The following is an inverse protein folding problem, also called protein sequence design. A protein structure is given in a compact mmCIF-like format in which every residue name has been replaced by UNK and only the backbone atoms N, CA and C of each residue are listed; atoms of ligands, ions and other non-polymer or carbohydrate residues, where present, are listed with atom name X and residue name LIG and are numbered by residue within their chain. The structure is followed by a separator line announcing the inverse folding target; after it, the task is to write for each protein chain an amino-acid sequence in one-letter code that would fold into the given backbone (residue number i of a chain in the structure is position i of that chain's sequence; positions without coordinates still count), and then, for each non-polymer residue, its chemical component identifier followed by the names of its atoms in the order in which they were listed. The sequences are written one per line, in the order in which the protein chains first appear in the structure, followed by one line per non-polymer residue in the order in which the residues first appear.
data_IF_082651607645
#
_entry.id   IF_082651607645
#
_cell.length_a   1.000
_cell.length_b   1.000
_cell.length_c   1.000
_cell.angle_alpha   90.00
_cell.angle_beta   90.00
_cell.angle_gamma   90.00
#
_symmetry.space_group_name_H-M   'P 1'
#
loop_
_entity.id
_entity.type
_entity.pdbx_description
1 polymer ?
#
# COMPACT_ATOMS: atom_id res chain seq x y z
N UNK A 1 -16.89 7.38 0.21
CA UNK A 1 -16.60 6.41 0.40
C UNK A 1 -17.56 5.03 0.39
N UNK A 2 -16.81 4.26 -0.55
CA UNK A 2 -17.76 3.39 -1.11
C UNK A 2 -18.15 2.15 -0.31
N UNK A 3 -19.35 1.51 0.13
CA UNK A 3 -18.98 -0.12 1.21
C UNK A 3 -19.07 -0.96 0.17
N UNK A 4 -18.25 -1.03 0.41
CA UNK A 4 -17.82 -2.39 -0.53
C UNK A 4 -18.12 -3.49 0.02
N UNK A 5 -18.60 -3.50 1.08
CA UNK A 5 -19.10 -5.06 1.53
C UNK A 5 -20.68 -5.19 1.02
N UNK A 6 -20.52 -4.90 0.23
CA UNK A 6 -22.65 -4.86 -0.58
C UNK A 6 -22.62 -5.56 -1.93
N UNK A 7 -21.44 -5.55 -2.68
CA UNK A 7 -21.38 -6.28 -3.64
C UNK A 7 -20.96 -7.67 -3.85
N UNK A 8 -21.64 -8.44 -4.85
CA UNK A 8 -21.72 -9.85 -5.01
C UNK A 8 -20.10 -10.38 -5.70
N UNK A 9 -20.26 -11.32 -5.49
CA UNK A 9 -18.67 -11.75 -5.66
C UNK A 9 -18.59 -12.08 -7.51
N UNK A 10 -19.43 -11.71 -8.33
CA UNK A 10 -19.97 -12.20 -9.74
C UNK A 10 -19.17 -10.68 -10.42
N UNK A 11 -20.15 -9.55 -9.78
CA UNK A 11 -19.72 -8.00 -10.00
C UNK A 11 -18.01 -7.81 -9.50
N UNK A 12 -17.49 -8.17 -8.47
CA UNK A 12 -16.40 -8.32 -8.00
C UNK A 12 -15.51 -8.74 -8.92
N UNK A 13 -15.45 -9.83 -9.74
CA UNK A 13 -14.62 -10.72 -10.58
C UNK A 13 -14.60 -10.08 -12.20
N UNK A 14 -15.80 -9.37 -12.31
CA UNK A 14 -16.44 -8.83 -13.52
C UNK A 14 -15.92 -7.20 -13.77
N UNK A 15 -15.59 -6.86 -12.15
CA UNK A 15 -15.01 -5.37 -12.05
C UNK A 15 -13.30 -5.71 -12.33
N UNK A 16 -12.47 -6.80 -11.81
CA UNK A 16 -11.10 -7.33 -12.61
C UNK A 16 -10.99 -7.53 -13.27
N UNK A 17 -11.88 -8.10 -14.28
CA UNK A 17 -11.72 -8.40 -15.98
C UNK A 17 -11.57 -7.14 -16.49
N UNK A 18 -12.81 -6.59 -16.04
CA UNK A 18 -12.99 -4.92 -16.69
C UNK A 18 -11.02 -4.24 -16.43
N UNK A 19 -10.97 -4.17 -15.33
CA UNK A 19 -9.83 -3.69 -15.16
C UNK A 19 -8.12 -4.20 -16.07
N UNK A 20 -7.95 -5.71 -16.18
CA UNK A 20 -7.26 -6.16 -16.73
C UNK A 20 -6.95 -5.74 -18.72
N UNK A 21 -8.43 -5.75 -18.86
CA UNK A 21 -8.41 -5.80 -20.39
C UNK A 21 -8.58 -3.77 -20.60
N UNK A 22 -8.58 -3.53 -19.29
CA UNK A 22 -8.40 -2.04 -19.60
C UNK A 22 -6.41 -1.62 -19.84
N UNK A 23 -5.94 -1.97 -18.53
CA UNK A 23 -4.92 -2.28 -18.26
C UNK A 23 -3.57 -2.73 -20.13
N UNK A 24 -4.18 -3.96 -20.21
CA UNK A 24 -3.73 -4.73 -21.45
C UNK A 24 -4.04 -3.88 -22.80
N UNK A 25 -4.81 -3.12 -22.68
CA UNK A 25 -5.06 -2.66 -23.78
C UNK A 25 -4.51 -0.58 -23.79
N UNK A 26 -3.96 -0.35 -22.49
CA UNK A 26 -3.14 0.71 -21.98
C UNK A 26 -1.52 0.18 -22.57
N UNK A 27 -1.06 -0.38 -21.75
CA UNK A 27 0.38 -1.30 -21.93
C UNK A 27 0.64 -1.64 -23.39
N UNK A 28 -0.46 -2.00 -23.97
CA UNK A 28 -0.47 -2.07 -26.17
C UNK A 28 -0.67 -1.00 -26.88
N UNK A 29 -1.18 0.31 -26.06
CA UNK A 29 -0.98 1.09 -26.92
C UNK A 29 -0.19 2.10 -26.38
N UNK A 30 1.16 2.07 -25.07
CA UNK A 30 2.45 2.14 -25.31
C UNK A 30 3.75 1.49 -25.33
N UNK A 31 3.89 0.44 -26.27
CA UNK A 31 4.71 -0.62 -26.00
C UNK A 31 6.42 0.08 -25.82
N UNK A 32 6.57 1.69 -25.61
CA UNK A 32 7.47 2.09 -25.20
C UNK A 32 7.79 2.26 -24.01
N UNK A 33 6.65 2.26 -22.98
CA UNK A 33 7.13 2.34 -21.84
C UNK A 33 7.06 1.51 -20.87
N UNK A 34 8.06 1.80 -20.32
CA UNK A 34 8.79 1.32 -18.96
C UNK A 34 7.19 0.85 -17.91
N UNK A 35 7.80 -0.34 -17.80
CA UNK A 35 6.58 -1.00 -16.60
C UNK A 35 6.45 -0.10 -15.23
N UNK A 36 7.18 1.24 -15.00
CA UNK A 36 7.68 1.94 -14.26
C UNK A 36 6.49 3.29 -14.79
N UNK A 37 6.74 3.56 -15.99
CA UNK A 37 6.25 4.55 -16.48
C UNK A 37 4.45 4.08 -16.88
N UNK A 38 4.13 2.99 -17.07
CA UNK A 38 3.00 2.37 -17.15
C UNK A 38 2.47 1.99 -15.74
N UNK A 39 2.99 1.96 -14.61
CA UNK A 39 2.15 2.42 -13.38
C UNK A 39 1.55 3.09 -12.95
N UNK A 40 2.85 4.54 -13.11
CA UNK A 40 2.67 5.51 -13.18
C UNK A 40 1.47 6.22 -13.61
N UNK A 41 1.12 6.08 -15.16
CA UNK A 41 0.36 6.40 -16.11
C UNK A 41 -1.18 5.98 -15.74
N UNK A 42 -1.20 4.72 -15.18
CA UNK A 42 -2.22 4.13 -14.47
C UNK A 42 -3.04 4.50 -13.73
N UNK A 43 -2.37 5.32 -12.70
CA UNK A 43 -2.59 6.19 -11.19
C UNK A 43 -3.45 7.30 -11.63
N UNK A 44 -3.72 8.13 -12.71
CA UNK A 44 -4.31 8.88 -13.42
C UNK A 44 -6.08 8.18 -13.61
N UNK A 45 -6.00 6.99 -13.48
CA UNK A 45 -7.28 6.93 -14.05
C UNK A 45 -7.95 6.21 -12.29
N UNK A 46 -7.56 6.51 -11.41
CA UNK A 46 -7.89 5.94 -10.31
C UNK A 46 -8.46 7.14 -9.43
N UNK A 47 -8.42 7.81 -8.26
CA UNK A 47 -8.73 9.00 -8.05
C UNK A 47 -8.16 10.30 -7.57
N UNK A 48 -9.05 11.38 -7.75
CA UNK A 48 -8.14 12.72 -7.99
C UNK A 48 -7.05 12.91 -6.70
N UNK A 49 -7.86 11.96 -5.52
CA UNK A 49 -6.73 12.23 -4.46
C UNK A 49 -5.01 11.60 -4.62
N UNK A 50 -5.44 10.50 -5.39
CA UNK A 50 -3.99 9.95 -5.53
C UNK A 50 -3.17 10.73 -6.65
N UNK A 51 -3.76 12.11 -7.25
CA UNK A 51 -3.13 12.76 -8.22
C UNK A 51 -2.44 13.73 -7.02
N UNK A 52 -2.41 13.88 -6.44
CA UNK A 52 -1.80 15.05 -6.16
C UNK A 52 0.33 15.47 -5.77
N UNK A 53 0.14 16.42 -5.67
CA UNK A 53 2.05 16.53 -6.04
C UNK A 53 2.53 15.94 -5.05
N UNK A 54 2.03 15.04 -3.90
CA UNK A 54 3.42 15.05 -3.15
C UNK A 54 3.48 13.27 -3.55
N UNK A 55 2.68 12.84 -4.65
CA UNK A 55 3.27 11.73 -5.48
C UNK A 55 4.11 11.88 -6.46
N UNK A 56 3.71 12.53 -7.04
CA UNK A 56 5.09 13.31 -8.05
C UNK A 56 6.02 13.29 -8.00
N UNK A 57 6.01 13.59 -6.33
CA UNK A 57 7.89 13.99 -5.89
C UNK A 57 8.15 12.42 -5.42
N UNK A 58 7.20 11.65 -4.86
CA UNK A 58 7.59 9.98 -4.68
C UNK A 58 7.81 9.31 -5.83
N UNK A 59 7.25 9.60 -6.79
CA UNK A 59 7.62 8.47 -8.17
C UNK A 59 8.14 9.72 -9.46
N UNK A 60 8.98 10.61 -8.97
CA UNK A 60 9.31 11.83 -9.82
C UNK A 60 8.57 11.82 -11.37
N UNK A 61 7.21 11.21 -11.54
CA UNK A 61 6.37 11.45 -12.47
C UNK A 61 5.02 12.57 -12.64
N UNK A 62 4.66 13.30 -13.16
CA UNK A 62 4.07 13.94 -12.78
C UNK A 62 2.35 12.91 -13.09
N UNK A 63 1.95 13.36 -12.45
CA UNK A 63 0.11 12.54 -13.44
C UNK A 63 -0.68 13.29 -12.76
N UNK A 64 -1.59 13.49 -14.02
CA UNK A 64 -2.55 14.31 -14.20
C UNK A 64 -3.82 13.61 -13.92
N UNK A 65 -5.07 13.87 -12.77
CA UNK A 65 -6.02 13.08 -13.02
C UNK A 65 -6.65 13.34 -14.48
N UNK A 66 -7.24 11.93 -14.77
CA UNK A 66 -7.84 11.69 -16.20
C UNK A 66 -9.42 11.49 -15.92
N UNK A 67 -9.94 9.78 -15.20
CA UNK A 67 -11.32 9.99 -14.88
C UNK A 67 -10.77 8.32 -13.91
N UNK A 68 -12.03 7.75 -13.76
CA UNK A 68 -12.19 7.05 -12.81
C UNK A 68 -12.06 5.20 -12.93
N UNK A 69 -11.67 5.27 -13.90
CA UNK A 69 -12.17 3.57 -14.37
C UNK A 69 -11.82 2.96 -13.99
N UNK A 70 -10.58 2.85 -13.10
CA UNK A 70 -9.87 2.08 -12.12
C UNK A 70 -10.13 2.49 -10.57
N UNK A 71 -11.23 3.02 -10.38
CA UNK A 71 -11.79 3.74 -8.98
C UNK A 71 -13.20 2.56 -8.57
N UNK A 72 -12.82 1.17 -8.63
CA UNK A 72 -13.46 0.35 -8.16
C UNK A 72 -13.22 -0.57 -7.23
N UNK A 73 -13.67 -1.55 -6.41
CA UNK A 73 -13.64 -2.81 -5.93
C UNK A 73 -13.36 -3.62 -6.72
N UNK A 74 -12.74 -4.69 -6.45
CA UNK A 74 -12.21 -6.00 -6.84
C UNK A 74 -12.38 -7.15 -6.53
N UNK A 75 -12.32 -8.30 -6.79
CA UNK A 75 -11.78 -9.58 -5.92
C UNK A 75 -10.39 -9.84 -6.76
N UNK A 76 -9.89 -9.78 -5.63
CA UNK A 76 -8.00 -10.18 -5.90
C UNK A 76 -7.77 -11.21 -4.92
N UNK A 77 -7.29 -12.76 -5.69
CA UNK A 77 -6.82 -13.72 -4.55
C UNK A 77 -7.64 -14.47 -3.68
N UNK A 78 -9.18 -13.79 -4.50
CA UNK A 78 -10.15 -14.36 -3.32
C UNK A 78 -10.55 -12.97 -1.88
N UNK A 79 -9.83 -11.91 -2.15
CA UNK A 79 -10.11 -10.79 -1.32
C UNK A 79 -11.08 -9.50 -1.90
N UNK A 80 -11.65 -8.86 -0.99
CA UNK A 80 -12.13 -7.60 -1.89
C UNK A 80 -10.83 -6.38 -1.48
N UNK A 81 -10.69 -6.00 -2.56
CA UNK A 81 -9.46 -5.37 -2.85
C UNK A 81 -10.16 -3.81 -3.55
N UNK A 82 -9.58 -2.88 -2.70
CA UNK A 82 -10.20 -1.38 -3.34
C UNK A 82 -8.77 -1.06 -4.79
N UNK A 83 -8.92 -1.51 -5.70
CA UNK A 83 -8.26 -1.14 -6.90
C UNK A 83 -7.62 0.04 -7.44
N UNK A 84 -8.36 1.08 -6.99
CA UNK A 84 -7.72 2.59 -6.95
C UNK A 84 -6.63 2.61 -5.99
N UNK A 85 -6.86 2.31 -4.86
CA UNK A 85 -5.75 1.97 -3.89
C UNK A 85 -4.63 1.20 -4.24
N UNK A 86 -5.37 0.10 -4.62
CA UNK A 86 -4.16 -0.81 -5.19
C UNK A 86 -2.83 -0.26 -6.25
N UNK A 87 -3.33 0.19 -7.67
CA UNK A 87 -2.66 0.94 -8.46
C UNK A 87 -2.06 2.03 -7.79
N UNK A 88 -2.40 2.86 -7.12
CA UNK A 88 -1.66 4.09 -6.60
C UNK A 88 -0.51 3.27 -5.47
N UNK A 89 -0.25 2.54 -4.66
CA UNK A 89 0.08 1.69 -3.96
C UNK A 89 1.19 1.44 -5.17
N UNK A 90 0.63 0.80 -5.90
CA UNK A 90 1.39 -0.39 -7.16
C UNK A 90 2.47 0.87 -7.85
N UNK A 91 1.89 1.68 -8.45
CA UNK A 91 3.07 2.71 -8.40
C UNK A 91 4.21 3.65 -7.93
N UNK A 92 3.90 3.43 -6.68
CA UNK A 92 4.83 3.77 -5.96
C UNK A 92 6.33 2.58 -4.94
N UNK A 93 5.76 1.27 -5.83
CA UNK A 93 6.55 0.17 -5.62
C UNK A 93 7.52 -0.36 -6.66
N UNK A 94 6.99 0.02 -7.63
CA UNK A 94 7.75 -0.55 -9.24
C UNK A 94 9.19 0.59 -9.37
N UNK A 95 10.49 0.07 -9.15
CA UNK A 95 11.82 0.62 -9.51
C UNK A 95 11.44 1.82 -10.44
N UNK A 96 12.87 2.75 -10.54
CA UNK A 96 12.62 3.30 -11.84
C UNK A 96 13.70 2.91 -12.73
N UNK A 97 13.47 3.18 -13.83
CA UNK A 97 14.27 2.44 -15.15
C UNK A 97 15.48 3.14 -15.36
N UNK A 98 16.59 2.26 -15.96
CA UNK A 98 17.67 2.35 -16.28
C UNK A 98 18.56 3.28 -15.16
N UNK A 99 19.01 4.08 -15.32
CA UNK A 99 19.92 5.02 -14.14
C UNK A 99 19.57 5.73 -13.46
N UNK A 100 18.22 6.04 -13.21
CA UNK A 100 17.71 6.80 -12.39
C UNK A 100 17.35 5.76 -11.18
N UNK A 101 17.09 4.12 -11.44
CA UNK A 101 17.83 3.23 -10.24
C UNK A 101 18.19 3.80 -9.05
N UNK A 102 19.58 4.49 -9.45
CA UNK A 102 20.46 4.77 -8.40
C UNK A 102 20.04 6.07 -7.46
N UNK A 103 18.66 6.84 -7.44
CA UNK A 103 17.54 6.88 -6.99
C UNK A 103 16.55 6.23 -6.32
N UNK A 104 16.68 5.11 -6.63
CA UNK A 104 15.65 4.26 -6.18
C UNK A 104 15.73 4.05 -4.16
N UNK A 105 16.89 4.68 -3.87
CA UNK A 105 16.58 3.94 -2.28
C UNK A 105 15.95 5.73 -1.67
N UNK A 106 16.19 6.59 -2.34
CA UNK A 106 14.93 7.64 -2.14
C UNK A 106 13.64 7.46 -2.51
N UNK A 107 13.16 6.74 -3.53
CA UNK A 107 12.10 6.64 -4.19
C UNK A 107 11.00 5.44 -3.13
N UNK A 108 11.83 4.21 -3.35
CA UNK A 108 11.43 2.97 -2.66
C UNK A 108 11.25 3.31 -0.86
N UNK A 109 11.84 4.32 -0.51
CA UNK A 109 11.63 5.31 0.78
C UNK A 109 10.11 5.64 0.70
N UNK A 110 9.87 7.01 -0.27
CA UNK A 110 8.69 7.31 -0.47
C UNK A 110 7.38 6.07 -0.49
N UNK A 111 7.85 5.08 -1.06
CA UNK A 111 7.28 4.32 -1.77
C UNK A 111 6.33 3.04 -0.78
N UNK A 112 7.44 2.34 0.09
CA UNK A 112 7.55 1.77 1.46
C UNK A 112 6.21 2.81 1.96
N UNK A 113 6.74 4.39 2.44
CA UNK A 113 5.70 5.34 3.22
C UNK A 113 4.34 5.93 2.35
N UNK A 114 4.15 5.61 1.39
CA UNK A 114 3.14 5.75 0.23
C UNK A 114 1.88 4.05 0.14
N UNK A 115 2.26 3.12 1.13
CA UNK A 115 1.59 2.15 0.62
C UNK A 115 1.17 1.69 2.71
N UNK A 116 1.09 0.51 3.29
CA UNK A 116 0.70 0.78 4.21
C UNK A 116 1.24 1.17 5.61
N UNK A 117 2.31 1.28 5.66
CA UNK A 117 2.88 2.47 6.89
C UNK A 117 2.06 3.38 6.55
N UNK A 118 2.19 4.17 5.11
CA UNK A 118 1.78 5.44 4.91
C UNK A 118 0.00 5.91 5.80
N UNK A 119 -0.91 4.56 5.19
CA UNK A 119 -2.15 4.43 5.32
C UNK A 119 -2.37 4.38 7.18
N UNK A 120 -1.57 3.56 7.52
CA UNK A 120 -1.74 3.37 9.46
C UNK A 120 -1.22 4.43 9.98
N UNK A 121 -0.02 5.50 9.34
CA UNK A 121 0.10 6.52 9.94
C UNK A 121 -0.55 7.71 9.47
N UNK A 122 -1.44 7.70 8.75
CA UNK A 122 -2.77 8.72 8.21
C UNK A 122 -3.60 8.58 8.96
N UNK A 123 -3.94 7.32 9.30
CA UNK A 123 -5.13 6.80 10.29
C UNK A 123 -4.63 7.60 12.23
N UNK A 124 -2.99 7.13 12.25
CA UNK A 124 -2.64 7.49 13.47
C UNK A 124 -2.59 9.23 13.42
N UNK A 125 -2.57 9.78 12.36
CA UNK A 125 -2.63 11.63 12.51
C UNK A 125 -3.77 12.08 12.17
N UNK A 126 -5.10 11.20 11.51
CA UNK A 126 -6.48 11.39 11.86
C UNK A 126 -6.41 11.22 13.60
N UNK A 127 -6.73 10.53 14.10
CA UNK A 127 -7.27 10.37 15.41
C UNK A 127 -6.65 11.58 15.83
N UNK A 128 -5.07 11.59 16.03
CA UNK A 128 -4.46 12.89 17.14
C UNK A 128 -5.29 14.08 16.71
N UNK A 129 -5.98 14.39 15.56
CA UNK A 129 -6.19 15.58 15.03
C UNK A 129 -7.20 16.03 15.30
N UNK A 130 -8.28 14.83 16.01
CA UNK A 130 -9.88 14.90 16.61
C UNK A 130 -10.23 14.92 15.47
N UNK A 131 -10.16 14.14 13.91
CA UNK A 131 -10.89 14.12 13.02
C UNK A 131 -12.11 12.52 13.40
N UNK A 132 -11.62 11.63 14.16
CA UNK A 132 -12.33 10.61 14.74
C UNK A 132 -12.17 10.21 16.23
N UNK A 133 -13.41 9.79 16.85
CA UNK A 133 -13.13 9.74 18.53
C UNK A 133 -12.71 8.51 19.05
N UNK A 134 -12.36 7.58 18.01
CA UNK A 134 -11.04 6.35 18.60
C UNK A 134 -10.24 6.01 17.72
N UNK A 135 -8.97 5.29 17.60
CA UNK A 135 -8.05 4.92 17.11
C UNK A 135 -8.40 3.75 15.69
N UNK A 136 -9.69 3.16 16.12
CA UNK A 136 -9.90 1.93 15.56
C UNK A 136 -11.10 2.41 14.43
N UNK A 137 -11.55 3.49 15.12
CA UNK A 137 -12.32 4.36 13.68
C UNK A 137 -11.39 4.79 12.91
N UNK A 138 -10.59 5.58 13.40
CA UNK A 138 -9.48 5.87 12.36
C UNK A 138 -8.71 4.51 11.29
N UNK A 139 -8.44 3.60 11.89
CA UNK A 139 -8.22 2.48 11.18
C UNK A 139 -9.41 2.01 10.13
N UNK A 140 -10.15 1.73 10.93
CA UNK A 140 -11.60 1.40 10.17
C UNK A 140 -11.67 2.05 8.21
N UNK A 141 -12.00 3.29 8.55
CA UNK A 141 -11.73 4.37 7.54
C UNK A 141 -10.71 4.57 6.78
N UNK A 142 -9.64 4.94 7.28
CA UNK A 142 -7.73 4.89 6.33
C UNK A 142 -7.51 3.12 5.97
N UNK A 143 -7.21 2.59 6.81
CA UNK A 143 -6.61 1.44 6.08
C UNK A 143 -7.60 -0.07 6.41
N UNK A 144 -8.88 -0.03 5.68
CA UNK A 144 -10.23 -1.02 5.75
C UNK A 144 -9.12 -2.39 5.21
N UNK A 145 -9.99 -3.59 5.10
CA UNK A 145 -9.58 -4.78 5.08
C UNK A 145 -9.15 -4.57 3.47
N UNK A 146 -10.04 -3.68 2.56
CA UNK A 146 -10.09 -3.47 1.53
C UNK A 146 -8.58 -2.86 0.96
N UNK A 147 -8.10 -1.93 1.69
CA UNK A 147 -6.72 -1.09 1.41
C UNK A 147 -5.79 -1.93 1.80
N UNK A 148 -5.96 -2.85 3.54
CA UNK A 148 -5.04 -3.82 3.84
C UNK A 148 -4.50 -4.32 2.55
N UNK A 149 -5.51 -5.18 1.61
CA UNK A 149 -5.38 -6.30 1.04
C UNK A 149 -4.83 -5.33 -0.33
N UNK A 150 -4.94 -4.34 -0.92
CA UNK A 150 -4.60 -3.40 -2.03
C UNK A 150 -3.06 -3.36 -1.69
N UNK A 151 -2.86 -3.44 -0.14
CA UNK A 151 -1.31 -2.50 0.03
C UNK A 151 -0.41 -3.89 0.07
N UNK A 152 -0.80 -5.17 0.73
CA UNK A 152 -0.20 -6.89 0.19
C UNK A 152 0.24 -7.02 -1.12
N UNK A 153 -1.07 -6.34 -2.13
CA UNK A 153 -1.28 -7.11 -3.35
C UNK A 153 0.00 -6.06 -3.91
N UNK A 154 -0.01 -4.53 -3.71
CA UNK A 154 1.21 -3.81 -4.24
C UNK A 154 2.43 -4.39 -4.48
N UNK A 155 2.92 -4.69 -3.11
CA UNK A 155 3.87 -4.79 -2.56
C UNK A 155 4.09 -6.62 -3.62
N UNK A 156 3.36 -7.36 -3.33
CA UNK A 156 3.55 -8.60 -4.13
C UNK A 156 4.26 -8.66 -5.37
N UNK A 157 2.86 -7.83 -5.93
CA UNK A 157 2.84 -7.15 -7.72
C UNK A 157 4.24 -6.64 -8.05
N UNK A 158 4.49 -5.30 -7.41
CA UNK A 158 6.08 -4.89 -7.60
C UNK A 158 6.84 -5.94 -7.71
N UNK A 159 7.05 -6.88 -6.71
CA UNK A 159 8.15 -7.26 -6.34
C UNK A 159 8.08 -8.45 -7.70
N UNK A 160 6.83 -8.96 -8.55
CA UNK A 160 6.93 -9.90 -9.28
C UNK A 160 7.42 -9.10 -11.00
N UNK A 161 7.04 -7.53 -10.90
CA UNK A 161 7.46 -6.28 -12.01
C UNK A 161 8.43 -6.51 -12.01
N UNK A 162 9.52 -6.73 -10.94
CA UNK A 162 10.86 -6.19 -10.59
C UNK A 162 11.65 -7.10 -10.80
N UNK A 163 11.28 -8.04 -10.43
CA UNK A 163 12.38 -9.23 -10.43
C UNK A 163 12.08 -10.34 -11.60
N UNK A 164 10.85 -10.31 -12.49
CA UNK A 164 10.45 -11.12 -13.22
C UNK A 164 10.28 -10.40 -14.54
N UNK A 165 10.43 -9.00 -14.65
CA UNK A 165 10.66 -8.20 -15.59
C UNK A 165 9.00 -8.26 -16.63
N UNK A 166 7.75 -8.51 -15.61
CA UNK A 166 6.73 -8.53 -16.21
C UNK A 166 6.09 -7.35 -16.56
N UNK A 167 5.05 -7.66 -17.45
CA UNK A 167 4.04 -6.30 -17.89
C UNK A 167 2.77 -6.74 -16.37
N UNK A 168 2.26 -5.35 -16.08
CA UNK A 168 1.74 -4.70 -15.27
C UNK A 168 0.12 -5.70 -14.79
N UNK A 169 -0.24 -5.73 -15.94
CA UNK A 169 -1.67 -6.84 -16.02
C UNK A 169 -1.00 -8.50 -16.09
N UNK A 170 -0.16 -8.65 -16.82
CA UNK A 170 0.67 -10.15 -15.97
C UNK A 170 0.71 -10.39 -15.00
N UNK A 171 1.51 -9.48 -13.79
CA UNK A 171 1.83 -9.36 -12.93
C UNK A 171 0.53 -9.68 -11.66
N UNK A 172 -0.41 -8.56 -12.30
CA UNK A 172 -1.82 -9.07 -11.81
C UNK A 172 -2.25 -10.18 -11.73
N UNK A 173 -2.23 -10.92 -12.72
CA UNK A 173 -3.19 -12.41 -13.11
C UNK A 173 -2.45 -13.02 -12.37
N UNK A 174 -1.36 -13.00 -12.53
CA UNK A 174 -0.27 -14.46 -11.75
C UNK A 174 -0.52 -14.07 -10.15
N UNK A 175 -0.47 -12.60 -9.76
CA UNK A 175 -1.28 -12.31 -8.01
C UNK A 175 -2.32 -13.02 -7.97
N UNK A 176 -3.21 -12.99 -9.04
CA UNK A 176 -4.62 -13.20 -8.27
C UNK A 176 -4.19 -14.70 -8.69
N UNK A 177 -3.94 -15.69 -9.68
CA UNK A 177 -4.12 -17.14 -9.17
C UNK A 177 -3.57 -18.14 -8.29
N UNK A 178 -2.88 -17.03 -7.31
CA UNK A 178 -2.54 -18.19 -5.79
C UNK A 178 -3.11 -17.85 -4.72
N UNK A 179 -3.59 -18.14 -4.12
CA UNK A 179 -4.06 -17.90 -2.65
C UNK A 179 -3.79 -16.90 -2.01
N UNK A 180 -4.43 -16.14 -1.29
CA UNK A 180 -4.53 -14.94 -0.48
C UNK A 180 -3.54 -15.36 0.26
N UNK A 181 -3.59 -16.65 1.60
CA UNK A 181 -2.52 -16.51 2.07
C UNK A 181 -1.27 -17.03 1.86
N UNK A 182 -1.01 -17.43 1.02
CA UNK A 182 0.29 -17.64 0.54
C UNK A 182 0.95 -16.49 0.22
N UNK A 183 0.46 -15.18 -0.39
CA UNK A 183 0.57 -13.51 -0.26
C UNK A 183 0.99 -13.19 1.06
N UNK A 184 0.61 -13.28 2.06
CA UNK A 184 0.32 -12.87 2.92
C UNK A 184 1.30 -13.21 3.36
N UNK A 185 2.24 -15.12 3.22
CA UNK A 185 3.13 -15.64 3.91
C UNK A 185 4.35 -14.82 2.87
N UNK A 186 4.47 -14.67 1.62
CA UNK A 186 5.15 -13.98 0.85
C UNK A 186 5.32 -12.60 1.42
N UNK A 187 4.64 -11.74 1.71
CA UNK A 187 5.04 -10.26 2.75
C UNK A 187 5.38 -10.30 4.01
N UNK A 188 4.89 -11.38 4.60
CA UNK A 188 5.56 -11.20 6.24
C UNK A 188 6.98 -11.44 5.82
N UNK A 189 7.79 -12.92 5.26
CA UNK A 189 9.24 -12.93 5.13
C UNK A 189 9.88 -11.46 3.91
N UNK A 190 8.96 -11.14 3.02
CA UNK A 190 9.94 -10.49 2.14
C UNK A 190 9.80 -8.81 2.56
N UNK A 191 8.71 -8.33 3.10
CA UNK A 191 8.59 -6.57 4.02
C UNK A 191 8.81 -6.81 5.07
N UNK A 192 9.10 -7.77 5.83
CA UNK A 192 8.65 -7.77 7.60
C UNK A 192 9.92 -8.72 8.05
N UNK A 193 10.93 -9.02 6.72
CA UNK A 193 11.58 -10.16 7.47
C UNK A 193 11.07 -11.33 8.36
N UNK A 194 10.02 -11.75 8.22
CA UNK A 194 9.13 -12.52 9.02
C UNK A 194 9.92 -14.28 8.53
N UNK A 195 9.93 -14.82 10.09
CA UNK A 195 10.18 -16.08 10.03
C UNK A 195 9.00 -16.92 10.05
N UNK A 196 8.65 -17.45 8.83
CA UNK A 196 7.58 -18.79 8.91
C UNK A 196 8.26 -20.15 9.28
N UNK A 197 8.33 -21.06 9.84
CA UNK A 197 9.00 -22.27 9.56
C UNK A 197 7.25 -22.82 9.88
N UNK A 198 6.54 -24.38 8.97
CA UNK A 198 5.54 -24.99 9.38
C UNK A 198 4.60 -23.97 9.87
N UNK A 199 4.23 -23.16 9.13
CA UNK A 199 2.95 -22.65 9.42
C UNK A 199 3.00 -21.08 11.36
N UNK A 200 4.10 -21.12 11.48
CA UNK A 200 4.15 -20.43 12.78
C UNK A 200 5.37 -19.49 12.66
N UNK A 201 5.15 -18.27 12.93
CA UNK A 201 5.75 -17.02 12.94
C UNK A 201 6.35 -17.31 14.32
N UNK A 202 7.83 -17.14 13.75
CA UNK A 202 9.11 -17.15 15.33
C UNK A 202 9.47 -15.93 15.21
N UNK A 203 9.14 -14.73 15.00
CA UNK A 203 9.37 -13.35 15.31
C UNK A 203 8.48 -12.39 15.15
N UNK A 204 7.26 -12.64 15.78
CA UNK A 204 6.56 -11.95 15.67
C UNK A 204 6.73 -10.23 16.73
N UNK A 205 7.38 -10.54 17.40
CA UNK A 205 7.93 -9.33 18.48
C UNK A 205 8.91 -8.29 17.36
N UNK A 206 9.22 -8.82 16.63
CA UNK A 206 10.54 -8.09 15.94
C UNK A 206 9.83 -7.33 14.98
N UNK A 207 8.87 -8.55 14.29
CA UNK A 207 8.17 -7.87 13.45
C UNK A 207 7.30 -6.31 13.65
N UNK A 208 6.37 -6.60 15.06
CA UNK A 208 5.54 -5.70 14.75
C UNK A 208 6.51 -4.19 15.54
N UNK A 209 7.52 -4.54 16.52
CA UNK A 209 8.93 -3.53 16.36
C UNK A 209 8.69 -2.49 15.01
N UNK A 210 9.34 -3.40 14.11
CA UNK A 210 9.55 -3.05 12.55
C UNK A 210 8.99 -2.30 11.85
N UNK A 211 7.16 -2.73 11.90
CA UNK A 211 5.58 -1.98 11.74
C UNK A 211 5.92 -0.67 12.76
N UNK A 212 6.14 -0.55 13.78
CA UNK A 212 5.95 0.88 14.70
C UNK A 212 7.21 1.43 13.88
N UNK A 213 8.37 1.05 13.91
CA UNK A 213 9.55 1.94 13.25
C UNK A 213 9.23 2.71 11.98
N UNK A 214 8.43 1.63 10.88
CA UNK A 214 8.17 2.42 9.69
C UNK A 214 7.01 3.68 9.87
N UNK A 215 5.84 3.82 10.69
CA UNK A 215 4.63 4.29 10.54
C UNK A 215 5.29 5.17 11.41
N UNK A 216 6.23 5.17 12.65
CA UNK A 216 6.81 6.53 13.13
C UNK A 216 7.97 7.29 12.36
N UNK A 217 8.69 6.61 11.57
CA UNK A 217 9.67 7.41 10.53
C UNK A 217 8.51 8.01 9.01
N UNK A 218 7.38 7.29 9.17
CA UNK A 218 6.24 8.45 8.04
C UNK A 218 5.97 9.27 9.23
N UNK A 219 5.25 8.92 9.95
CA UNK A 219 4.79 10.43 10.99
C UNK A 219 6.17 11.56 11.01
N UNK A 220 7.40 11.06 11.53
CA UNK A 220 8.45 12.02 11.05
C UNK A 220 8.69 12.74 9.46
N UNK A 221 8.71 12.32 8.66
CA UNK A 221 8.45 13.27 7.50
C UNK A 221 7.08 14.02 7.38
N UNK A 222 5.91 13.48 7.61
CA UNK A 222 5.30 14.50 7.44
C UNK A 222 4.72 15.44 8.15
N UNK A 223 6.02 15.30 9.53
CA UNK A 223 5.86 16.71 10.28
C UNK A 223 7.51 17.62 9.89
N UNK A 224 8.44 16.80 8.88
CA UNK A 224 9.53 17.92 8.76
C UNK A 224 9.39 18.60 7.53
N UNK A 225 8.07 17.96 6.75
CA UNK A 225 7.56 18.86 5.59
C UNK A 225 6.76 19.75 6.20
N UNK A 226 5.57 19.36 7.42
CA UNK A 226 4.79 20.50 8.15
C UNK A 226 5.96 22.08 8.48
N UNK A 227 7.16 21.58 9.00
CA UNK A 227 8.02 22.02 9.51
C UNK A 227 8.59 23.20 8.38
N UNK A 228 8.98 22.43 6.71
CA UNK A 228 9.37 23.07 6.03
C UNK A 228 8.78 24.50 5.02
N UNK A 229 6.98 23.37 5.28
CA UNK A 229 6.13 24.49 4.96
C UNK A 229 5.66 25.62 5.31
N UNK A 230 5.41 25.43 7.24
CA UNK A 230 5.06 26.08 7.74
C UNK A 230 6.35 27.09 8.74
N UNK A 231 7.50 26.64 8.58
CA UNK A 231 8.22 27.19 9.46
C UNK A 231 8.00 26.93 10.98
N UNK A 232 7.08 26.09 11.51
CA UNK A 232 6.60 26.12 12.77
C UNK A 232 6.59 24.85 13.21
N UNK A 233 7.44 24.34 14.02
CA UNK A 233 7.73 23.23 14.78
C UNK A 233 6.71 22.78 15.91
N UNK A 234 5.64 21.63 15.48
CA UNK A 234 5.21 21.40 16.73
C UNK A 234 5.34 20.67 17.89
N UNK A 235 5.82 20.86 18.73
CA UNK A 235 6.58 19.67 19.76
C UNK A 235 5.92 18.79 20.44
N UNK A 236 4.07 19.14 20.75
CA UNK A 236 3.80 18.26 21.19
C UNK A 236 3.58 16.58 20.04
N UNK A 237 3.73 16.70 18.94
CA UNK A 237 3.83 15.89 17.83
C UNK A 237 4.96 15.35 17.91
N UNK A 238 5.89 16.05 17.75
CA UNK A 238 7.28 15.31 18.04
C UNK A 238 7.45 14.40 19.39
N UNK A 239 6.68 14.26 20.37
CA UNK A 239 6.67 13.61 21.78
C UNK A 239 5.23 12.20 20.80
N UNK A 240 4.71 12.56 19.74
CA UNK A 240 3.88 11.53 19.36
C UNK A 240 4.29 10.68 18.38
N UNK A 241 5.19 11.41 17.80
CA UNK A 241 6.15 10.21 16.59
C UNK A 241 6.81 9.22 17.27
N UNK A 242 7.07 9.37 18.56
CA UNK A 242 7.63 7.73 19.56
C UNK A 242 6.78 6.82 18.84
N UNK A 243 7.88 5.86 18.54
CA UNK A 243 7.45 4.78 17.94
C UNK A 243 6.66 3.87 19.00
N UNK A 244 7.11 4.13 20.46
CA UNK A 244 6.18 3.58 21.68
C UNK A 244 4.88 3.80 22.18
N UNK A 245 4.54 5.09 21.12
CA UNK A 245 3.17 5.94 21.71
C UNK A 245 2.13 5.04 21.31
N UNK A 246 1.24 4.89 22.33
CA UNK A 246 -0.05 4.05 21.75
C UNK A 246 -0.95 4.23 20.87
N UNK A 247 -1.15 4.58 20.02
CA UNK A 247 -1.88 5.10 19.00
C UNK A 247 -0.88 4.11 17.90
N UNK A 248 0.35 4.48 17.56
CA UNK A 248 1.28 3.49 16.88
C UNK A 248 1.41 2.48 17.23
N UNK A 249 1.36 1.50 18.26
CA UNK A 249 1.66 0.55 18.87
C UNK A 249 0.10 -0.14 18.39
N UNK A 250 -1.02 0.59 18.78
CA UNK A 250 -2.51 0.28 18.08
C UNK A 250 -2.84 -0.03 16.38
N UNK A 251 -1.65 0.65 15.72
CA UNK A 251 -1.59 0.51 14.54
C UNK A 251 -0.98 -0.37 13.95
N UNK A 252 0.38 -0.49 14.25
CA UNK A 252 1.22 -1.23 14.01
C UNK A 252 0.27 -3.09 14.37
N UNK A 253 -0.48 -3.22 15.49
CA UNK A 253 -0.83 -4.11 15.95
C UNK A 253 -2.02 -4.68 15.29
N UNK A 254 -2.63 -3.36 14.83
CA UNK A 254 -4.07 -4.00 14.51
C UNK A 254 -3.55 -4.40 12.51
N UNK A 255 -2.79 -4.09 11.98
CA UNK A 255 -2.05 -4.71 10.82
C UNK A 255 -1.39 -5.74 11.17
N UNK A 256 -1.05 -6.46 11.97
CA UNK A 256 -0.15 -7.63 12.58
C UNK A 256 -1.40 -8.78 12.44
N UNK A 257 -2.60 -8.06 13.41
CA UNK A 257 -3.46 -9.37 13.34
C UNK A 257 -4.68 -9.37 12.25
N UNK A 258 -4.28 -8.59 11.50
CA UNK A 258 -4.38 -8.91 9.78
C UNK A 258 -3.93 -9.68 8.94
N UNK A 259 -2.17 -9.41 8.84
CA UNK A 259 -1.46 -10.50 8.60
C UNK A 259 -1.58 -12.14 9.20
N UNK A 260 -1.96 -11.90 10.69
CA UNK A 260 -2.03 -13.44 11.07
C UNK A 260 -3.36 -14.29 10.72
N UNK A 261 -4.30 -13.17 11.10
CA UNK A 261 -5.66 -13.82 10.42
C UNK A 261 -5.65 -14.22 9.32
N UNK A 262 -5.35 -13.48 8.26
CA UNK A 262 -5.13 -13.78 6.59
C UNK A 262 -4.67 -15.01 6.06
N UNK A 263 -3.73 -14.83 6.62
CA UNK A 263 -2.43 -16.04 6.41
C UNK A 263 -2.31 -16.96 7.02
N UNK A 264 -3.24 -17.84 7.50
CA UNK A 264 -2.99 -18.50 8.74
C UNK A 264 -2.28 -18.93 8.98
N UNK A 265 -1.46 -17.80 9.75
CA UNK A 265 -0.31 -18.43 10.50
C UNK A 265 -0.21 -18.25 12.31
N UNK A 266 0.10 -19.18 12.77
CA UNK A 266 0.39 -18.90 14.27
C UNK A 266 1.59 -18.71 15.15
N UNK A 267 1.15 -17.44 16.25
CA UNK A 267 1.87 -17.00 16.39
C UNK A 267 3.02 -17.45 17.45
N UNK A 268 4.18 -18.04 17.55
CA UNK A 268 4.92 -18.30 18.51
C UNK A 268 5.54 -17.26 19.90
N UNK A 269 4.96 -17.71 20.51
CA UNK A 269 5.67 -16.38 21.93
C UNK A 269 6.76 -17.02 22.33
#
# INVERSE_FOLDING_TARGET
MLQFSTLDPETLQTNLDRSLQFIREFEARNPRDSTYEIANKLRSYTRASYNSQQFTLATLSRQTYIDNRLDLPVILAGQVTDFAHFIASLSDRVRLPGWTRILDAATAWTGKHSSWAGDLAQAVLDYRSGKFATMEQALVAVASAADLSADVAAVQVGWRIDAESLAVSEAIALYHNLPYPLHIRQFAQQELDGKIIEDRLHNSRAIVEGMRRDIAEFLTLMELKNLIWTRKLNPKLLQSIERNHPDVRSAAQYFFDYLVSMGNVEVVI
#
